data_IF_297482561309
#
_entry.id   IF_297482561309
#
_cell.length_a   1.000
_cell.length_b   1.000
_cell.length_c   1.000
_cell.angle_alpha   90.00
_cell.angle_beta   90.00
_cell.angle_gamma   90.00
#
_symmetry.space_group_name_H-M   'P 1'
#
loop_
_entity.id
_entity.type
_entity.pdbx_description
1 polymer ?
#
# COMPACT_ATOMS: atom_id res chain seq x y z
N UNK A 1 -38.83 -23.07 -14.46
CA UNK A 1 -38.18 -23.44 -12.94
C UNK A 1 -38.08 -22.02 -12.85
N UNK A 2 -38.56 -21.00 -12.01
CA UNK A 2 -38.12 -19.74 -11.34
C UNK A 2 -37.78 -20.27 -10.26
N UNK A 3 -36.07 -19.13 -10.25
CA UNK A 3 -35.32 -19.23 -9.75
C UNK A 3 -35.94 -18.87 -8.48
N UNK A 4 -35.28 -19.49 -6.93
CA UNK A 4 -35.55 -19.25 -5.75
C UNK A 4 -35.80 -18.01 -5.23
N UNK A 5 -34.85 -16.78 -5.78
CA UNK A 5 -34.07 -15.81 -5.10
C UNK A 5 -33.94 -14.76 -6.52
N UNK A 6 -34.22 -13.46 -5.72
CA UNK A 6 -33.96 -12.23 -6.98
C UNK A 6 -32.74 -12.55 -7.66
N UNK A 7 -32.27 -11.52 -8.51
CA UNK A 7 -31.12 -11.81 -9.87
C UNK A 7 -30.13 -11.22 -8.74
N UNK A 8 -28.48 -11.52 -8.96
CA UNK A 8 -27.72 -11.07 -8.11
C UNK A 8 -27.07 -9.73 -8.43
N UNK A 9 -26.62 -8.65 -7.77
CA UNK A 9 -25.98 -7.45 -8.11
C UNK A 9 -24.82 -7.41 -8.87
N UNK A 10 -24.36 -7.13 -10.22
CA UNK A 10 -23.28 -7.13 -10.82
C UNK A 10 -21.79 -7.35 -9.80
N UNK A 11 -22.03 -6.24 -9.14
CA UNK A 11 -20.60 -6.43 -7.69
C UNK A 11 -20.96 -7.26 -7.09
N UNK A 12 -22.02 -7.93 -6.94
CA UNK A 12 -22.02 -9.16 -5.83
C UNK A 12 -20.53 -10.25 -5.53
N UNK A 13 -20.05 -10.66 -6.84
CA UNK A 13 -18.60 -11.59 -6.75
C UNK A 13 -17.63 -10.72 -6.78
N UNK A 14 -17.56 -9.96 -7.17
CA UNK A 14 -15.96 -8.78 -6.82
C UNK A 14 -16.13 -8.19 -5.19
N UNK A 15 -16.83 -8.24 -4.49
CA UNK A 15 -17.50 -7.90 -3.47
C UNK A 15 -16.85 -9.05 -2.44
N UNK A 16 -17.70 -10.04 -2.85
CA UNK A 16 -17.04 -11.37 -2.62
C UNK A 16 -15.98 -11.65 -1.85
N UNK A 17 -15.42 -12.06 -3.27
CA UNK A 17 -13.26 -11.56 -3.37
C UNK A 17 -12.88 -10.96 -2.86
N UNK A 18 -13.30 -9.28 -2.77
CA UNK A 18 -12.55 -8.65 -1.80
C UNK A 18 -12.81 -8.62 -0.67
N UNK A 19 -13.47 -9.23 0.37
CA UNK A 19 -12.99 -9.70 1.79
C UNK A 19 -12.41 -11.09 1.73
N UNK A 20 -12.68 -12.08 1.09
CA UNK A 20 -11.61 -13.27 1.05
C UNK A 20 -10.32 -12.57 0.49
N UNK A 21 -9.80 -11.90 0.06
CA UNK A 21 -8.54 -11.48 -0.39
C UNK A 21 -7.52 -10.77 0.18
N UNK A 22 -7.77 -10.92 1.92
CA UNK A 22 -6.85 -10.16 2.76
C UNK A 22 -5.51 -11.20 2.95
N UNK A 23 -4.32 -10.89 2.15
CA UNK A 23 -2.96 -11.60 2.41
C UNK A 23 -2.59 -10.58 3.83
N UNK A 24 -2.01 -11.01 4.82
CA UNK A 24 -1.40 -10.16 5.96
C UNK A 24 -0.12 -9.94 5.30
N UNK A 25 0.01 -8.73 5.45
CA UNK A 25 1.51 -7.89 5.37
C UNK A 25 2.29 -8.63 5.86
N UNK A 26 3.36 -9.52 5.46
CA UNK A 26 4.46 -9.78 6.77
C UNK A 26 5.47 -8.64 6.70
N UNK A 27 6.06 -8.01 7.98
CA UNK A 27 7.03 -6.65 7.73
C UNK A 27 8.03 -7.53 8.96
N UNK A 28 9.23 -7.76 8.42
CA UNK A 28 10.32 -8.09 9.03
C UNK A 28 10.77 -6.86 10.01
N UNK A 29 11.37 -7.49 11.24
CA UNK A 29 11.52 -5.97 12.01
C UNK A 29 13.05 -6.28 11.73
N UNK A 30 13.71 -4.98 12.11
CA UNK A 30 13.26 -3.79 12.64
C UNK A 30 12.81 -2.74 10.92
N UNK A 31 11.46 -2.37 11.02
CA UNK A 31 10.96 -1.68 9.34
C UNK A 31 10.65 -0.35 9.84
N UNK A 32 11.02 0.66 8.69
CA UNK A 32 9.78 1.85 8.44
C UNK A 32 8.44 1.43 7.43
N UNK A 33 7.41 1.86 8.03
CA UNK A 33 6.03 1.33 7.29
C UNK A 33 5.79 3.29 6.83
N UNK A 34 5.05 3.21 5.60
CA UNK A 34 4.18 3.92 5.28
C UNK A 34 3.57 3.64 4.37
N UNK A 35 1.75 4.09 4.89
CA UNK A 35 0.55 3.63 4.89
C UNK A 35 -0.33 5.19 4.02
N UNK A 36 -0.49 5.25 2.96
CA UNK A 36 -1.73 5.86 2.17
C UNK A 36 -2.56 5.15 1.51
N UNK A 37 -3.77 5.56 2.03
CA UNK A 37 -4.76 5.22 1.33
C UNK A 37 -6.07 6.15 0.96
N UNK A 38 -6.23 6.11 -0.24
CA UNK A 38 -6.71 7.09 -0.70
C UNK A 38 -7.93 6.94 -1.44
N UNK A 39 -9.35 7.66 -1.20
CA UNK A 39 -10.21 7.48 -1.90
C UNK A 39 -10.40 7.62 -3.58
N UNK A 40 -10.55 6.38 -4.49
CA UNK A 40 -10.34 6.65 -6.02
C UNK A 40 -11.30 7.02 -6.44
N UNK A 41 -12.42 7.86 -6.08
CA UNK A 41 -13.89 7.68 -7.31
C UNK A 41 -13.43 8.49 -8.14
N UNK A 42 -13.53 8.36 -9.63
CA UNK A 42 -13.28 9.22 -10.89
C UNK A 42 -11.64 8.95 -11.19
N UNK A 43 -11.04 8.42 -10.46
CA UNK A 43 -9.87 7.76 -10.85
C UNK A 43 -9.27 6.76 -11.45
N UNK A 44 -9.43 6.08 -12.43
CA UNK A 44 -9.37 5.49 -13.54
C UNK A 44 -8.04 4.87 -13.36
N UNK A 45 -7.94 3.29 -13.47
CA UNK A 45 -6.68 2.50 -13.05
C UNK A 45 -5.56 2.48 -13.47
N UNK A 46 -5.64 3.35 -15.26
CA UNK A 46 -4.29 3.55 -15.96
C UNK A 46 -4.22 5.10 -15.21
N UNK A 47 -4.37 5.94 -14.70
CA UNK A 47 -3.76 6.56 -14.05
C UNK A 47 -3.14 6.68 -12.90
N UNK A 48 -3.45 5.40 -12.28
CA UNK A 48 -2.14 4.65 -11.05
C UNK A 48 -1.32 3.74 -11.49
N UNK A 49 -1.36 3.19 -12.53
CA UNK A 49 -0.77 2.55 -13.17
C UNK A 49 0.51 3.81 -13.77
N UNK A 50 0.16 4.94 -14.24
CA UNK A 50 0.77 5.94 -14.37
C UNK A 50 1.48 6.64 -13.86
N UNK A 51 1.54 6.50 -12.41
CA UNK A 51 1.82 7.07 -11.27
C UNK A 51 2.62 5.69 -10.91
N UNK A 52 2.53 4.75 -10.95
CA UNK A 52 3.21 3.76 -10.55
C UNK A 52 4.78 3.09 -11.15
N UNK A 53 4.45 3.85 -12.65
CA UNK A 53 5.61 3.70 -13.46
C UNK A 53 6.37 4.38 -13.24
N UNK A 54 5.91 5.94 -13.11
CA UNK A 54 7.27 6.84 -12.06
C UNK A 54 8.45 5.77 -11.05
N UNK A 55 7.87 5.02 -10.69
CA UNK A 55 8.71 4.40 -9.44
C UNK A 55 10.58 3.94 -10.09
N UNK A 56 11.41 3.75 -9.81
CA UNK A 56 12.65 3.33 -10.19
C UNK A 56 12.29 2.11 -10.49
N UNK A 57 12.41 1.50 -12.03
CA UNK A 57 12.72 -0.17 -12.44
C UNK A 57 10.99 0.07 -12.42
N UNK A 58 9.98 0.91 -13.10
CA UNK A 58 8.64 0.34 -12.64
C UNK A 58 8.01 1.00 -14.30
N UNK A 59 9.00 1.45 -14.96
CA UNK A 59 8.61 2.06 -16.37
C UNK A 59 7.70 1.30 -17.23
N UNK A 60 8.65 -0.71 -17.36
CA UNK A 60 7.75 -1.34 -17.80
C UNK A 60 6.54 -2.16 -17.08
N UNK A 61 5.89 -1.52 -16.21
CA UNK A 61 4.76 -1.92 -15.49
C UNK A 61 3.22 -1.48 -16.99
N UNK A 62 2.35 -2.79 -17.00
CA UNK A 62 1.43 -2.76 -18.06
C UNK A 62 0.30 -2.86 -17.49
N UNK A 63 -0.57 -2.47 -18.07
CA UNK A 63 -1.98 -2.64 -17.39
C UNK A 63 -2.64 -4.21 -17.09
N UNK A 64 -1.67 -5.18 -17.63
CA UNK A 64 -1.76 -6.61 -17.43
C UNK A 64 -1.66 -6.69 -16.02
N UNK A 65 -0.38 -6.50 -15.22
CA UNK A 65 0.34 -6.19 -14.48
C UNK A 65 -0.92 -5.73 -13.10
N UNK A 66 -1.49 -4.68 -13.39
CA UNK A 66 -2.65 -4.41 -12.35
C UNK A 66 -4.23 -4.78 -12.93
N UNK A 67 -4.08 -6.24 -13.49
CA UNK A 67 -5.95 -6.37 -13.58
C UNK A 67 -6.31 -7.02 -12.41
N UNK A 68 -5.21 -7.62 -11.45
CA UNK A 68 -5.72 -8.04 -9.79
C UNK A 68 -5.81 -7.11 -9.29
N UNK A 69 -6.52 -6.80 -7.96
CA UNK A 69 -6.57 -5.80 -7.04
C UNK A 69 -5.34 -5.43 -6.87
N UNK A 70 -4.43 -6.05 -6.44
CA UNK A 70 -2.52 -6.05 -5.61
C UNK A 70 -1.72 -6.45 -6.49
N UNK A 71 -0.84 -5.53 -6.31
CA UNK A 71 0.59 -5.99 -6.64
C UNK A 71 1.74 -5.47 -6.06
N UNK A 72 2.87 -6.57 -5.96
CA UNK A 72 3.95 -5.94 -5.68
C UNK A 72 5.15 -5.21 -5.88
N UNK A 73 5.37 -4.32 -5.70
CA UNK A 73 6.62 -3.93 -6.93
C UNK A 73 8.12 -3.58 -5.63
N UNK A 74 9.03 -3.97 -6.42
CA UNK A 74 10.51 -4.05 -5.29
C UNK A 74 11.21 -2.58 -6.15
N UNK A 75 11.31 -1.31 -5.15
CA UNK A 75 12.11 -0.57 -5.49
C UNK A 75 13.76 -0.65 -4.74
N UNK A 76 14.27 -1.73 -4.95
CA UNK A 76 15.65 -1.93 -3.97
C UNK A 76 15.87 -2.76 -2.68
N UNK A 77 15.72 -2.36 -1.92
CA UNK A 77 15.38 -2.49 0.04
C UNK A 77 13.81 -2.50 0.01
N UNK A 78 13.35 -1.58 -0.74
CA UNK A 78 12.06 -1.19 -0.22
C UNK A 78 11.34 -1.96 -0.97
N UNK A 79 9.60 -2.38 -0.31
CA UNK A 79 8.72 -2.71 -1.06
C UNK A 79 7.60 -2.18 -1.20
N UNK A 80 6.90 -1.87 -2.03
CA UNK A 80 5.42 -0.96 -2.14
C UNK A 80 4.35 -2.27 -2.69
N UNK A 81 3.45 -2.46 -1.60
CA UNK A 81 2.51 -2.96 -2.04
C UNK A 81 1.23 -2.13 -2.60
N UNK A 82 0.41 -2.00 -3.19
CA UNK A 82 -0.32 -1.31 -4.38
C UNK A 82 -1.75 -2.43 -4.12
N UNK A 83 -2.91 -1.59 -3.40
CA UNK A 83 -4.04 -2.56 -3.26
C UNK A 83 -5.18 -1.68 -3.67
N UNK A 84 -6.42 -1.99 -4.78
CA UNK A 84 -7.36 -1.64 -4.75
C UNK A 84 -8.46 -2.12 -4.82
N UNK A 85 -9.00 -0.87 -3.42
CA UNK A 85 -11.06 -2.00 -3.57
C UNK A 85 -12.12 -1.24 -4.06
N UNK A 86 -12.78 -1.32 -4.10
CA UNK A 86 -13.76 -0.87 -4.84
C UNK A 86 -14.14 0.48 -4.44
N UNK A 87 -13.48 1.20 -2.96
CA UNK A 87 -13.81 2.49 -2.59
C UNK A 87 -12.12 3.21 -2.66
N UNK A 88 -11.31 2.61 -2.04
CA UNK A 88 -10.30 3.47 -1.86
C UNK A 88 -9.27 2.36 -2.67
N UNK A 89 -7.82 3.03 -2.86
CA UNK A 89 -6.53 2.24 -3.26
C UNK A 89 -5.36 2.34 -1.99
N UNK A 90 -4.70 1.52 -1.63
CA UNK A 90 -3.68 1.52 -0.63
C UNK A 90 -2.43 1.67 -1.45
N UNK A 91 -2.03 2.19 -0.95
CA UNK A 91 -0.30 2.68 -0.56
C UNK A 91 0.38 1.65 0.22
N UNK A 92 1.08 0.65 0.62
CA UNK A 92 2.11 0.35 1.69
C UNK A 92 3.25 -0.12 1.41
N UNK A 93 4.24 1.49 1.88
CA UNK A 93 5.58 0.81 1.60
C UNK A 93 6.24 0.59 2.83
N UNK A 94 7.24 -0.50 2.53
CA UNK A 94 7.88 -1.07 3.83
C UNK A 94 9.51 -1.11 3.57
N UNK A 95 10.59 -0.25 4.15
CA UNK A 95 11.72 -0.29 4.37
C UNK A 95 12.44 -0.84 5.71
N UNK A 96 13.07 -2.02 4.96
CA UNK A 96 13.75 -2.48 6.33
C UNK A 96 15.00 -1.34 7.30
N UNK A 97 14.85 -1.76 8.15
CA UNK A 97 15.89 -0.96 9.35
C UNK A 97 16.92 -1.70 9.62
N UNK A 98 18.80 -1.17 9.41
CA UNK A 98 18.98 -1.89 10.27
C UNK A 98 18.97 -2.67 11.82
N UNK A 99 19.72 -3.57 12.28
CA UNK A 99 19.05 -4.54 13.51
C UNK A 99 19.38 -3.78 14.67
N UNK A 100 20.82 -2.60 14.32
CA UNK A 100 20.67 -1.83 15.70
C UNK A 100 20.14 -0.49 15.44
N UNK A 101 18.84 -0.06 14.87
CA UNK A 101 17.74 0.63 15.09
C UNK A 101 17.15 1.19 16.27
N UNK A 102 17.43 2.36 16.79
CA UNK A 102 17.22 3.22 17.89
C UNK A 102 15.92 3.65 17.75
N UNK A 103 14.94 4.19 18.80
CA UNK A 103 13.89 5.48 18.32
C UNK A 103 14.33 6.08 17.91
N UNK A 104 13.57 7.35 17.01
CA UNK A 104 13.71 8.51 16.58
C UNK A 104 14.00 9.60 17.50
N UNK A 105 15.26 10.55 17.65
CA UNK A 105 14.81 11.73 18.74
C UNK A 105 13.72 12.61 18.33
N UNK A 106 13.25 13.00 19.32
CA UNK A 106 12.04 13.89 19.21
C UNK A 106 11.72 14.83 18.03
N UNK A 107 12.58 15.67 17.45
CA UNK A 107 12.78 16.29 15.83
C UNK A 107 13.06 15.77 14.91
N UNK A 108 13.21 14.20 14.91
CA UNK A 108 13.22 13.16 13.68
C UNK A 108 12.41 12.93 13.08
N UNK A 109 12.06 14.15 12.13
CA UNK A 109 10.81 13.56 11.21
C UNK A 109 10.97 12.25 10.61
N UNK A 110 10.59 10.86 10.64
CA UNK A 110 10.57 9.80 10.17
C UNK A 110 11.00 10.28 8.32
N UNK A 111 12.05 10.05 7.91
CA UNK A 111 12.42 10.21 6.28
C UNK A 111 11.81 9.08 5.80
N UNK A 112 10.75 10.08 4.76
CA UNK A 112 9.85 8.64 4.31
C UNK A 112 11.04 8.27 2.91
N UNK A 113 11.05 7.49 3.42
CA UNK A 113 11.81 6.31 2.43
C UNK A 113 12.92 6.83 1.85
N UNK A 114 14.17 5.93 1.42
CA UNK A 114 14.77 6.51 0.59
C UNK A 114 14.89 6.04 -0.35
N UNK A 115 14.06 5.21 -1.26
CA UNK A 115 14.11 4.93 -2.58
C UNK A 115 12.69 5.61 -3.35
N UNK A 116 11.83 6.17 -2.07
CA UNK A 116 10.75 6.99 -2.98
C UNK A 116 11.27 8.44 -3.80
N UNK A 117 11.16 8.29 -5.25
CA UNK A 117 11.03 9.92 -5.80
C UNK A 117 10.33 11.09 -4.97
N UNK A 118 11.04 12.19 -5.09
CA UNK A 118 10.54 13.70 -3.88
C UNK A 118 9.51 13.52 -4.63
N UNK A 119 8.48 13.97 -3.60
CA UNK A 119 7.34 14.50 -3.89
C UNK A 119 5.95 12.88 -4.47
N UNK A 120 6.52 11.81 -4.57
CA UNK A 120 5.99 11.06 -5.44
C UNK A 120 4.53 10.47 -4.63
N UNK A 121 4.76 10.68 -2.73
CA UNK A 121 3.32 10.54 -2.04
C UNK A 121 2.04 11.43 -2.43
N UNK A 122 3.24 12.56 -2.47
CA UNK A 122 2.09 13.96 -2.51
C UNK A 122 0.91 13.32 -3.70
N UNK A 123 1.61 13.05 -4.89
CA UNK A 123 0.66 12.67 -6.56
C UNK A 123 0.31 11.92 -6.53
N UNK A 124 0.09 10.90 -5.03
CA UNK A 124 -0.84 10.08 -5.64
C UNK A 124 -2.30 10.09 -6.28
N UNK A 125 -2.74 9.63 -7.32
CA UNK A 125 -4.40 10.04 -7.20
C UNK A 125 -5.19 9.64 -6.23
N UNK A 126 -5.94 10.29 -6.19
CA UNK A 126 -7.43 10.53 -5.38
C UNK A 126 -7.40 11.50 -4.10
N UNK A 127 -8.12 10.96 -2.84
CA UNK A 127 -8.16 12.03 -2.13
C UNK A 127 -7.71 11.20 -0.82
N UNK A 128 -6.64 11.81 0.13
CA UNK A 128 -6.00 10.71 0.94
C UNK A 128 -7.72 10.38 1.84
N UNK A 129 -7.42 9.58 2.58
CA UNK A 129 -8.41 9.14 3.87
C UNK A 129 -7.85 8.53 5.14
N UNK A 130 -6.37 7.66 4.86
CA UNK A 130 -5.37 7.67 5.87
C UNK A 130 -4.23 8.05 5.11
N UNK A 131 -3.15 8.31 6.13
CA UNK A 131 -2.00 8.28 6.01
C UNK A 131 -0.83 8.30 6.99
N UNK A 132 -0.25 7.18 7.15
CA UNK A 132 0.29 6.78 8.43
C UNK A 132 2.09 5.97 8.46
N UNK A 133 2.99 6.41 9.41
CA UNK A 133 4.02 6.26 9.31
C UNK A 133 4.28 5.38 10.73
N UNK A 134 4.76 4.69 10.69
CA UNK A 134 5.09 3.99 11.46
C UNK A 134 6.70 3.44 11.47
N UNK A 135 7.26 2.97 12.57
CA UNK A 135 8.74 2.87 13.30
C UNK A 135 8.61 1.53 13.80
N UNK A 136 8.65 0.48 13.45
CA UNK A 136 8.29 -1.25 14.06
C UNK A 136 10.16 -1.31 14.72
N UNK A 137 10.33 -1.15 15.53
CA UNK A 137 11.56 -1.81 16.44
C UNK A 137 11.27 -2.91 17.40
N UNK A 138 12.82 -3.66 17.53
CA UNK A 138 12.22 -4.42 19.09
C UNK A 138 12.68 -3.95 19.99
N UNK A 139 11.83 -3.96 21.03
CA UNK A 139 12.22 -4.19 22.32
C UNK A 139 11.60 -4.65 23.48
N UNK A 140 12.38 -4.95 24.32
CA UNK A 140 11.86 -5.72 25.46
C UNK A 140 10.61 -5.90 26.09
N UNK A 141 9.86 -6.59 26.35
CA UNK A 141 8.57 -6.50 27.23
C UNK A 141 8.99 -6.00 28.38
N UNK A 142 10.05 -6.00 29.20
CA UNK A 142 10.41 -5.26 30.24
C UNK A 142 10.45 -3.69 29.98
N UNK A 143 10.81 -2.97 29.15
CA UNK A 143 10.83 -1.57 28.73
C UNK A 143 9.30 -1.05 28.45
N UNK A 144 8.69 -1.36 28.91
CA UNK A 144 7.26 -0.73 28.49
C UNK A 144 7.08 0.32 30.00
N UNK A 145 7.88 1.58 30.12
CA UNK A 145 6.87 2.31 31.03
C UNK A 145 5.85 3.03 30.59
#
# INVERSE_FOLDING_TARGET
>A
MSAPLPADDPERALLHDEVHARPSARVTLPALVVHVAVLHAGVARATELAHLQRLPGQDGLTAADLRSSFARLSLGADTLTWERHTEFTSYSLIHPLPQDAAPPADDDVLPVAGALPAGWLAQIPGRTVAAIALRMLHADIDDAQ
#
